data_IF_953584971757
#
_entry.id   IF_953584971757
#
_cell.length_a   1.000
_cell.length_b   1.000
_cell.length_c   1.000
_cell.angle_alpha   90.00
_cell.angle_beta   90.00
_cell.angle_gamma   90.00
#
_symmetry.space_group_name_H-M   'P 1'
#
loop_
_entity.id
_entity.type
_entity.pdbx_description
1 polymer ?
#
# COMPACT_ATOMS: atom_id res chain seq x y z
N UNK A 1 -5.33 -16.33 -2.42
CA UNK A 1 -4.29 -15.04 -2.18
C UNK A 1 -3.13 -14.62 -3.92
N UNK A 2 -3.25 -13.93 -3.73
CA UNK A 2 -2.11 -13.18 -5.08
C UNK A 2 -1.56 -11.94 -5.05
N UNK A 3 -0.19 -11.88 -4.11
CA UNK A 3 0.62 -10.96 -3.87
C UNK A 3 1.36 -10.49 -5.40
N UNK A 4 1.44 -9.36 -5.43
CA UNK A 4 2.43 -8.81 -6.87
C UNK A 4 3.52 -7.73 -6.36
N UNK A 5 4.58 -8.10 -5.92
CA UNK A 5 5.49 -7.46 -5.47
C UNK A 5 6.65 -7.30 -6.79
N UNK A 6 7.11 -6.19 -6.73
CA UNK A 6 6.25 -4.82 -6.78
C UNK A 6 5.58 -4.55 -8.03
N UNK A 7 4.68 -3.44 -7.84
CA UNK A 7 3.43 -2.90 -8.91
C UNK A 7 4.94 -2.42 -10.25
N UNK A 8 5.94 -1.91 -9.48
CA UNK A 8 6.31 -0.97 -10.73
C UNK A 8 7.47 -1.81 -11.50
N UNK A 9 7.12 -3.07 -11.44
CA UNK A 9 8.45 -3.89 -12.15
C UNK A 9 7.08 -4.92 -13.01
N UNK A 10 6.26 -4.67 -12.94
CA UNK A 10 4.57 -5.45 -13.86
C UNK A 10 4.63 -5.39 -14.79
N UNK A 11 5.22 -4.06 -15.36
CA UNK A 11 4.93 -3.41 -16.67
C UNK A 11 3.22 -3.34 -17.16
N UNK A 12 2.60 -3.38 -16.51
CA UNK A 12 0.95 -3.45 -16.06
C UNK A 12 0.16 -2.08 -16.94
N UNK A 13 -0.53 -2.03 -18.43
CA UNK A 13 -1.10 -0.83 -18.01
C UNK A 13 -2.67 -1.21 -17.01
N UNK A 14 -3.14 0.11 -17.13
CA UNK A 14 -4.65 -0.01 -16.19
C UNK A 14 -4.79 -0.81 -16.71
N UNK A 15 -5.18 -0.68 -18.13
CA UNK A 15 -6.02 -2.04 -18.63
C UNK A 15 -6.27 -3.33 -17.75
N UNK A 16 -4.61 -3.59 -18.05
CA UNK A 16 -4.10 -4.97 -17.72
C UNK A 16 -4.18 -5.33 -16.43
N UNK A 17 -4.41 -4.33 -15.51
CA UNK A 17 -4.60 -4.18 -14.33
C UNK A 17 -6.06 -4.51 -13.61
N UNK A 18 -7.43 -3.51 -14.71
CA UNK A 18 -8.52 -4.01 -14.67
C UNK A 18 -9.03 -5.62 -15.37
N UNK A 19 -8.21 -6.19 -16.42
CA UNK A 19 -8.55 -7.53 -16.82
C UNK A 19 -7.98 -8.52 -16.12
N UNK A 20 -6.85 -7.83 -14.71
CA UNK A 20 -6.64 -8.97 -14.03
C UNK A 20 -7.52 -9.41 -13.17
N UNK A 21 -8.00 -8.34 -12.52
CA UNK A 21 -9.13 -8.01 -11.15
C UNK A 21 -10.46 -8.84 -11.60
N UNK A 22 -11.10 -8.42 -12.90
CA UNK A 22 -11.96 -9.21 -13.70
C UNK A 22 -11.95 -10.63 -14.19
N UNK A 23 -11.08 -10.85 -14.46
CA UNK A 23 -10.75 -12.95 -14.81
C UNK A 23 -10.70 -13.14 -13.73
N UNK A 24 -9.87 -12.90 -12.37
CA UNK A 24 -9.98 -13.49 -10.92
C UNK A 24 -10.91 -12.98 -9.75
N UNK A 25 -11.98 -12.83 -10.04
CA UNK A 25 -12.91 -11.47 -9.09
C UNK A 25 -13.03 -12.42 -7.32
N UNK A 26 -12.54 -13.55 -7.33
CA UNK A 26 -13.03 -14.34 -6.03
C UNK A 26 -11.43 -14.87 -5.41
N UNK A 27 -10.31 -13.84 -6.03
CA UNK A 27 -9.37 -13.80 -5.50
C UNK A 27 -8.86 -12.10 -4.48
N UNK A 28 -8.05 -12.64 -3.46
CA UNK A 28 -7.71 -11.51 -2.90
C UNK A 28 -6.55 -11.32 -3.56
N UNK A 29 -6.18 -9.71 -4.18
CA UNK A 29 -5.10 -9.35 -4.65
C UNK A 29 -4.65 -8.43 -3.62
N UNK A 30 -3.06 -8.47 -3.70
CA UNK A 30 -2.27 -7.60 -2.40
C UNK A 30 -1.49 -7.12 -3.43
N UNK A 31 -1.23 -5.41 -3.65
CA UNK A 31 0.06 -5.21 -4.61
C UNK A 31 0.64 -4.64 -3.64
N UNK A 32 2.03 -4.44 -3.52
CA UNK A 32 3.12 -3.99 -2.95
C UNK A 32 3.64 -2.82 -4.04
N UNK A 33 3.88 -2.15 -3.61
CA UNK A 33 4.42 -0.60 -4.39
C UNK A 33 5.29 0.23 -3.79
N UNK A 34 6.58 0.30 -4.34
CA UNK A 34 7.42 1.28 -3.95
C UNK A 34 6.56 3.26 -3.75
N UNK A 35 7.09 3.36 -2.72
CA UNK A 35 6.87 4.80 -2.77
C UNK A 35 7.84 6.14 -2.48
N UNK A 36 7.12 7.19 -3.19
CA UNK A 36 7.37 8.34 -3.22
C UNK A 36 7.05 9.62 -2.49
N UNK A 37 7.77 9.53 -1.51
CA UNK A 37 7.52 10.44 -0.52
C UNK A 37 5.98 9.69 0.50
N UNK A 38 4.40 10.09 0.11
CA UNK A 38 3.42 9.98 0.79
C UNK A 38 2.86 9.03 0.07
N UNK A 39 3.00 9.02 -1.19
CA UNK A 39 2.56 8.52 -2.23
C UNK A 39 3.39 6.93 -3.15
N UNK A 40 2.51 6.04 -3.81
CA UNK A 40 3.11 5.05 -4.17
C UNK A 40 3.68 5.42 -5.60
N UNK A 41 4.84 5.18 -6.08
CA UNK A 41 5.84 5.38 -7.46
C UNK A 41 4.49 5.28 -8.67
N UNK A 42 4.72 5.91 -8.96
CA UNK A 42 4.31 6.05 -10.84
C UNK A 42 2.85 5.89 -10.83
N UNK A 43 2.38 5.80 -12.04
CA UNK A 43 0.63 6.20 -12.33
C UNK A 43 -0.31 5.02 -12.10
N UNK A 44 0.39 3.84 -12.29
CA UNK A 44 -0.26 2.60 -12.40
C UNK A 44 -0.90 2.60 -10.74
N UNK A 45 0.74 2.64 -9.68
CA UNK A 45 0.44 2.44 -8.35
C UNK A 45 -0.45 3.38 -7.81
N UNK A 46 -0.40 4.49 -8.06
CA UNK A 46 -0.85 6.03 -7.86
C UNK A 46 -2.65 5.69 -8.50
N UNK A 47 -3.31 4.92 -9.62
CA UNK A 47 -4.37 4.39 -10.06
C UNK A 47 -5.11 3.15 -8.90
N UNK A 48 -4.23 2.74 -9.06
CA UNK A 48 -4.23 0.91 -7.77
C UNK A 48 -4.74 1.67 -6.34
N UNK A 49 -3.94 2.34 -5.93
CA UNK A 49 -4.02 3.18 -4.70
C UNK A 49 -5.89 4.20 -4.36
N UNK A 50 -5.86 4.04 -5.52
CA UNK A 50 -7.05 4.82 -5.28
C UNK A 50 -8.07 3.57 -5.55
N UNK A 51 -8.40 2.56 -6.51
CA UNK A 51 -9.06 1.50 -6.71
C UNK A 51 -9.38 0.78 -5.41
N UNK A 52 -8.19 0.78 -4.45
CA UNK A 52 -8.27 -0.17 -3.58
C UNK A 52 -9.00 0.23 -2.56
N UNK A 53 -9.37 -1.25 -1.86
CA UNK A 53 -10.84 -0.83 -0.97
C UNK A 53 -9.56 -1.02 0.32
N UNK A 54 -8.69 -1.37 0.78
CA UNK A 54 -7.39 -1.30 1.66
C UNK A 54 -6.38 -0.56 1.47
N UNK A 55 -5.82 0.52 1.87
CA UNK A 55 -4.33 1.10 1.59
C UNK A 55 -3.30 1.20 2.78
N UNK A 56 -2.45 0.34 2.55
CA UNK A 56 -1.55 0.12 4.30
C UNK A 56 -0.37 1.68 3.77
N UNK A 57 0.04 2.13 4.31
CA UNK A 57 1.50 3.24 3.93
C UNK A 57 2.45 2.70 5.46
N UNK A 58 2.74 2.18 4.96
CA UNK A 58 4.56 1.62 6.02
C UNK A 58 5.24 2.48 6.23
N UNK A 59 5.98 3.32 7.47
CA UNK A 59 6.61 3.78 7.50
C UNK A 59 7.49 4.60 8.89
N UNK A 60 8.60 4.35 9.25
CA UNK A 60 8.85 4.37 10.59
C UNK A 60 8.23 3.59 11.39
N UNK A 61 8.37 2.10 10.95
CA UNK A 61 7.93 0.77 11.79
C UNK A 61 6.53 0.97 12.37
N UNK A 62 5.68 1.56 11.80
CA UNK A 62 4.05 1.68 11.85
C UNK A 62 3.36 1.52 10.62
N UNK A 63 2.32 0.76 10.50
CA UNK A 63 0.98 0.45 9.46
C UNK A 63 0.05 1.30 9.83
N UNK A 64 -0.01 2.58 8.56
CA UNK A 64 -1.35 3.36 8.43
C UNK A 64 -2.28 2.66 7.31
N UNK A 65 -3.44 2.12 8.14
CA UNK A 65 -4.25 1.72 6.93
C UNK A 65 -5.65 2.96 6.87
N UNK A 66 -5.80 2.29 5.93
CA UNK A 66 -6.78 3.57 5.49
C UNK A 66 -8.09 2.41 4.40
N UNK A 67 -9.04 1.92 5.10
CA UNK A 67 -10.07 1.62 4.18
C UNK A 67 -11.75 2.00 4.28
N UNK A 68 -12.01 1.59 3.12
CA UNK A 68 -13.29 2.14 2.35
C UNK A 68 -14.21 1.73 3.60
N UNK A 69 -14.03 0.68 4.22
CA UNK A 69 -15.11 -0.32 5.17
C UNK A 69 -15.10 -0.20 6.58
N UNK A 70 -14.39 0.68 6.73
CA UNK A 70 -14.13 1.21 8.06
C UNK A 70 -12.58 1.10 9.02
N UNK A 71 -12.86 0.77 10.04
CA UNK A 71 -11.86 0.10 10.79
C UNK A 71 -10.74 1.24 11.90
N UNK A 72 -9.85 0.35 12.08
CA UNK A 72 -8.87 1.33 13.39
C UNK A 72 -8.31 2.62 12.25
N UNK A 73 -8.50 3.84 13.03
CA UNK A 73 -8.01 4.88 12.58
C UNK A 73 -6.12 5.29 13.36
N UNK A 74 -5.65 4.13 14.23
CA UNK A 74 -4.61 4.44 14.60
C UNK A 74 -3.63 3.69 13.93
N UNK A 75 -2.09 4.23 14.29
CA UNK A 75 -1.41 3.05 13.06
C UNK A 75 -1.04 2.20 14.03
N UNK A 76 -0.61 0.69 13.54
CA UNK A 76 -0.65 -0.42 14.24
C UNK A 76 1.01 -0.07 13.76
N UNK A 77 1.64 0.03 15.43
CA UNK A 77 3.19 -0.28 15.53
C UNK A 77 3.87 -1.62 15.74
N UNK A 78 4.77 -1.66 13.75
CA UNK A 78 5.25 -2.75 13.68
C UNK A 78 6.65 -3.20 14.46
N UNK A 79 7.27 -2.35 14.93
CA UNK A 79 8.38 -2.47 16.02
C UNK A 79 8.50 -1.27 16.87
N UNK A 80 8.16 -0.89 17.94
CA UNK A 80 8.22 -0.31 19.07
C UNK A 80 9.37 0.77 19.35
N UNK A 81 10.43 -0.15 19.48
CA UNK A 81 11.38 0.75 19.80
C UNK A 81 11.84 1.81 18.25
N UNK A 82 12.09 1.24 17.10
CA UNK A 82 12.21 1.55 15.92
C UNK A 82 11.29 3.19 15.69
N UNK A 83 9.58 2.82 15.79
CA UNK A 83 8.97 3.78 15.72
C UNK A 83 9.66 4.69 16.44
N UNK A 84 9.90 4.87 17.60
CA UNK A 84 10.47 6.12 18.64
C UNK A 84 11.53 6.50 18.58
N UNK A 85 12.42 5.80 17.59
CA UNK A 85 13.55 5.81 17.37
C UNK A 85 13.24 7.02 16.24
N UNK A 86 12.82 5.97 15.29
CA UNK A 86 12.37 7.41 13.90
C UNK A 86 11.60 8.30 14.03
N UNK A 87 10.45 8.63 15.04
CA UNK A 87 9.89 9.86 16.12
C UNK A 87 10.88 10.53 16.25
N UNK A 88 11.89 10.37 17.23
CA UNK A 88 12.71 11.21 17.76
C UNK A 88 13.55 11.53 16.61
N UNK A 89 14.36 11.41 15.30
CA UNK A 89 14.66 11.41 14.79
C UNK A 89 14.16 12.99 13.34
N UNK A 90 12.97 12.47 13.60
CA UNK A 90 12.26 13.69 12.91
C UNK A 90 11.73 14.84 13.53
N UNK A 91 12.14 14.48 14.90
CA UNK A 91 12.42 16.14 15.53
C UNK A 91 13.49 16.69 15.98
N UNK A 92 14.34 16.53 15.39
CA UNK A 92 15.76 17.03 14.81
C UNK A 92 16.33 18.05 13.63
#
# INVERSE_FOLDING_TARGET
IIFIDSIQYTGMTKREYQSLKEEFPNKLFIFISHADGKNPKGALANFVKYDADIKIRVEGYKAMCLSRLGGDKEPYIIWAEGAAQYDFNLKQ
#
